data_IF_932278789535
#
_entry.id   IF_932278789535
#
_cell.length_a   1.000
_cell.length_b   1.000
_cell.length_c   1.000
_cell.angle_alpha   90.00
_cell.angle_beta   90.00
_cell.angle_gamma   90.00
#
_symmetry.space_group_name_H-M   'P 1'
#
loop_
_entity.id
_entity.type
_entity.pdbx_description
1 polymer ?
#
# COMPACT_ATOMS: atom_id res chain seq x y z
N UNK A 1 -24.33 -37.54 -2.97
CA UNK A 1 -25.74 -36.50 -2.88
C UNK A 1 -25.29 -34.52 -3.26
N UNK A 2 -25.86 -34.45 -4.30
CA UNK A 2 -25.51 -32.85 -4.53
C UNK A 2 -26.40 -32.47 -4.01
N UNK A 3 -26.15 -31.30 -3.69
CA UNK A 3 -26.95 -30.21 -2.84
C UNK A 3 -27.29 -29.04 -3.37
N UNK A 4 -28.06 -28.75 -4.57
CA UNK A 4 -28.34 -28.06 -5.49
C UNK A 4 -29.27 -26.90 -4.14
N UNK A 5 -28.48 -25.95 -4.01
CA UNK A 5 -29.28 -24.89 -3.56
C UNK A 5 -29.86 -24.02 -4.64
N UNK A 6 -30.82 -23.55 -5.06
CA UNK A 6 -31.66 -22.97 -5.34
C UNK A 6 -31.50 -21.69 -4.67
N UNK A 7 -31.15 -20.57 -5.39
CA UNK A 7 -30.86 -19.41 -4.37
C UNK A 7 -32.00 -18.44 -5.27
N UNK A 8 -33.16 -18.49 -4.55
CA UNK A 8 -34.16 -17.81 -4.56
C UNK A 8 -33.57 -16.07 -4.92
N UNK A 9 -33.88 -15.40 -5.76
CA UNK A 9 -33.51 -14.07 -6.53
C UNK A 9 -33.92 -13.27 -5.10
N UNK A 10 -32.70 -13.07 -4.14
CA UNK A 10 -32.45 -12.68 -2.52
C UNK A 10 -32.16 -10.92 -2.40
N UNK A 11 -32.75 -10.32 -1.64
CA UNK A 11 -32.40 -8.87 -1.61
C UNK A 11 -30.89 -8.61 -2.00
N UNK A 12 -30.87 -6.93 -2.85
CA UNK A 12 -29.20 -6.51 -3.19
C UNK A 12 -28.95 -6.39 -1.43
N UNK A 13 -27.40 -7.01 -1.42
CA UNK A 13 -26.36 -6.72 -0.25
C UNK A 13 -26.54 -5.30 0.30
N UNK A 14 -27.07 -5.05 1.84
CA UNK A 14 -27.12 -3.99 2.27
C UNK A 14 -25.66 -3.35 2.30
N UNK A 15 -25.47 -2.10 1.75
CA UNK A 15 -24.10 -1.47 1.79
C UNK A 15 -23.18 -1.47 3.05
N UNK A 16 -21.90 -1.62 2.75
CA UNK A 16 -20.86 -1.92 4.23
C UNK A 16 -21.74 -1.06 5.13
N UNK A 17 -21.47 -1.04 6.75
CA UNK A 17 -21.19 -0.01 7.26
C UNK A 17 -19.98 1.25 7.25
N UNK A 18 -20.25 2.10 6.81
CA UNK A 18 -19.14 3.16 7.09
C UNK A 18 -18.09 3.10 7.69
N UNK A 19 -17.40 3.12 7.54
CA UNK A 19 -16.13 3.32 8.50
C UNK A 19 -15.56 4.88 8.71
N UNK A 20 -15.36 5.32 10.00
CA UNK A 20 -14.95 6.80 10.04
C UNK A 20 -13.43 7.21 9.50
N UNK A 21 -12.65 8.23 9.79
CA UNK A 21 -11.70 8.45 9.15
C UNK A 21 -10.45 7.92 10.35
N UNK A 22 -9.23 7.48 10.36
CA UNK A 22 -8.48 7.12 10.80
C UNK A 22 -9.13 5.84 11.78
N UNK A 23 -10.42 5.13 11.50
CA UNK A 23 -10.67 3.39 12.10
C UNK A 23 -9.92 2.73 12.04
N UNK A 24 -9.24 2.81 11.84
CA UNK A 24 -7.52 2.00 11.77
C UNK A 24 -6.69 1.97 12.41
N UNK A 25 -6.69 3.27 12.97
CA UNK A 25 -5.62 3.62 13.55
C UNK A 25 -5.25 2.93 15.41
N UNK A 26 -4.45 1.93 15.27
CA UNK A 26 -3.78 1.37 16.12
C UNK A 26 -4.52 -0.56 15.60
N UNK A 27 -4.82 -0.33 15.03
CA UNK A 27 -5.27 -2.45 14.19
C UNK A 27 -4.54 -2.50 12.78
N UNK A 28 -4.62 -3.61 13.15
CA UNK A 28 -4.33 -4.27 11.65
C UNK A 28 -5.07 -4.56 10.71
N UNK A 29 -4.11 -4.09 9.34
CA UNK A 29 -4.86 -4.34 8.07
C UNK A 29 -4.61 -5.59 7.66
N UNK A 30 -5.04 -6.53 7.72
CA UNK A 30 -4.38 -7.64 6.96
C UNK A 30 -4.94 -7.84 5.41
N UNK A 31 -3.54 -8.13 4.26
CA UNK A 31 -3.77 -8.09 2.95
C UNK A 31 -3.88 -9.77 2.71
N UNK A 32 -5.46 -10.26 2.96
CA UNK A 32 -5.21 -11.61 2.54
C UNK A 32 -5.10 -11.77 0.59
N UNK A 33 -3.96 -12.40 -0.06
CA UNK A 33 -3.97 -11.81 -0.69
C UNK A 33 -3.57 -13.82 -1.61
N UNK A 34 -5.05 -14.50 -1.16
CA UNK A 34 -4.79 -16.12 -1.41
C UNK A 34 -5.27 -16.52 -3.26
N UNK A 35 -5.77 -15.11 -3.60
CA UNK A 35 -6.15 -15.16 -5.05
C UNK A 35 -5.03 -14.45 -6.10
N UNK A 36 -4.27 -13.58 -5.35
CA UNK A 36 -2.93 -12.45 -5.97
C UNK A 36 -3.91 -11.03 -5.48
N UNK A 37 -3.37 -9.85 -5.91
CA UNK A 37 -3.95 -8.91 -5.70
C UNK A 37 -3.74 -7.59 -6.86
N UNK A 38 -4.66 -6.89 -7.33
CA UNK A 38 -4.38 -6.06 -8.14
C UNK A 38 -5.04 -4.41 -7.77
N UNK A 39 -4.83 -3.38 -8.55
CA UNK A 39 -5.39 -2.16 -8.27
C UNK A 39 -6.54 -2.02 -7.75
N UNK A 40 -7.36 -2.35 -8.60
CA UNK A 40 -9.03 -2.12 -8.92
C UNK A 40 -9.63 -2.99 -7.58
N UNK A 41 -8.85 -4.51 -7.71
CA UNK A 41 -9.11 -5.54 -6.36
C UNK A 41 -8.75 -4.92 -5.10
N UNK A 42 -8.18 -4.01 -4.75
CA UNK A 42 -7.46 -3.55 -3.83
C UNK A 42 -8.92 -1.95 -3.43
N UNK A 43 -8.48 -1.38 -4.63
CA UNK A 43 -9.65 -0.46 -3.67
C UNK A 43 -11.00 -0.98 -4.21
N UNK A 44 -11.42 -1.83 -4.46
CA UNK A 44 -12.70 -2.39 -4.21
C UNK A 44 -12.67 -3.06 -3.14
N UNK A 45 -11.89 -3.48 -2.41
CA UNK A 45 -11.71 -4.52 -1.05
C UNK A 45 -11.88 -3.35 0.36
N UNK A 46 -11.27 -1.80 -0.14
CA UNK A 46 -11.55 -1.20 1.30
C UNK A 46 -12.77 -0.65 0.48
N UNK A 47 -13.41 -0.13 -0.24
CA UNK A 47 -15.00 0.00 -0.33
C UNK A 47 -15.52 -1.30 0.39
N UNK A 48 -15.32 -2.22 0.00
CA UNK A 48 -16.34 -3.63 0.79
C UNK A 48 -15.99 -3.23 2.28
N UNK A 49 -14.69 -2.68 2.34
CA UNK A 49 -14.41 -2.78 3.74
C UNK A 49 -15.06 -1.93 4.59
N UNK A 50 -15.67 -0.65 4.07
CA UNK A 50 -16.62 0.28 4.41
C UNK A 50 -15.97 1.74 4.50
N UNK A 51 -14.66 2.13 3.56
CA UNK A 51 -14.33 3.26 3.19
C UNK A 51 -15.27 3.90 2.58
N UNK A 52 -15.60 5.19 2.72
CA UNK A 52 -16.42 5.89 1.93
C UNK A 52 -16.38 6.09 0.47
N UNK A 53 -16.78 6.00 -0.57
CA UNK A 53 -16.34 6.27 -2.20
C UNK A 53 -16.19 7.31 -2.05
N UNK A 54 -17.23 8.72 -1.63
CA UNK A 54 -16.68 10.02 -1.59
C UNK A 54 -15.45 10.31 -1.37
N UNK A 55 -14.29 9.24 -0.41
CA UNK A 55 -12.88 9.85 -0.08
C UNK A 55 -12.18 9.62 -1.37
N UNK A 56 -12.42 8.54 -2.30
CA UNK A 56 -12.01 8.33 -3.63
C UNK A 56 -12.41 8.81 -4.38
N UNK A 57 -13.60 9.34 -5.07
CA UNK A 57 -14.15 10.84 -5.75
C UNK A 57 -13.16 11.99 -5.41
N UNK A 58 -13.58 12.81 -4.11
CA UNK A 58 -12.70 13.63 -3.72
C UNK A 58 -11.59 13.82 -4.23
N UNK A 59 -10.05 12.77 -3.76
CA UNK A 59 -9.31 12.62 -4.60
C UNK A 59 -8.55 12.50 -5.77
N UNK A 60 -9.74 12.05 -6.77
CA UNK A 60 -9.53 11.66 -8.19
C UNK A 60 -10.01 13.34 -8.60
N UNK A 61 -10.79 13.91 -8.33
CA UNK A 61 -11.29 14.90 -8.37
C UNK A 61 -10.36 16.35 -8.83
N UNK A 62 -9.45 15.94 -7.70
CA UNK A 62 -8.22 16.64 -7.45
C UNK A 62 -7.10 16.63 -9.07
N UNK A 63 -7.04 15.68 -9.63
CA UNK A 63 -6.25 15.12 -10.49
C UNK A 63 -6.41 15.63 -12.12
N UNK A 64 -5.87 16.19 -12.36
CA UNK A 64 -5.98 17.02 -14.20
C UNK A 64 -6.13 16.02 -15.03
N UNK A 65 -6.79 14.67 -15.31
CA UNK A 65 -6.95 13.45 -15.74
C UNK A 65 -8.39 13.05 -16.07
N UNK A 66 -9.07 13.45 -17.09
CA UNK A 66 -10.34 13.36 -18.05
C UNK A 66 -10.08 11.88 -18.91
N UNK A 67 -12.07 11.81 -19.38
CA UNK A 67 -12.12 11.10 -19.84
C UNK A 67 -11.70 9.63 -19.43
N UNK A 68 -12.41 9.43 -18.30
CA UNK A 68 -12.73 7.88 -17.59
C UNK A 68 -14.17 8.61 -16.76
N UNK A 69 -14.59 6.64 -16.40
CA UNK A 69 -15.73 6.75 -15.49
C UNK A 69 -15.74 5.58 -14.20
N UNK A 70 -15.58 5.84 -13.01
CA UNK A 70 -15.66 5.10 -12.18
C UNK A 70 -16.96 4.43 -12.12
N UNK A 71 -17.03 2.84 -12.15
CA UNK A 71 -18.15 1.98 -11.88
C UNK A 71 -17.83 0.84 -10.54
N UNK A 72 -18.72 1.23 -9.79
CA UNK A 72 -18.85 0.27 -8.52
C UNK A 72 -19.63 -0.46 -8.49
N UNK A 73 -19.99 -2.18 -8.47
CA UNK A 73 -20.78 -3.00 -8.59
C UNK A 73 -20.82 -3.59 -7.61
N UNK A 74 -22.28 -4.17 -7.30
CA UNK A 74 -22.10 -5.91 -6.40
C UNK A 74 -21.54 -6.82 -7.15
N UNK A 75 -20.88 -7.27 -6.78
CA UNK A 75 -20.08 -9.19 -7.01
C UNK A 75 -20.33 -9.88 -6.07
N UNK A 76 -19.79 -11.17 -6.82
CA UNK A 76 -19.85 -12.72 -6.50
C UNK A 76 -19.50 -13.49 -6.99
N UNK A 77 -18.02 -14.42 -6.20
CA UNK A 77 -17.58 -15.42 -6.82
C UNK A 77 -17.53 -16.42 -5.78
N UNK A 78 -17.95 -17.61 -6.18
CA UNK A 78 -18.22 -19.15 -5.38
C UNK A 78 -18.79 -18.59 -4.33
N UNK A 79 -19.79 -18.21 -4.46
CA UNK A 79 -21.23 -17.51 -3.60
C UNK A 79 -20.53 -16.85 -2.10
N UNK A 80 -19.25 -16.01 -2.18
CA UNK A 80 -18.95 -14.93 -1.46
C UNK A 80 -19.41 -13.55 -2.36
N UNK A 81 -20.05 -12.69 -1.05
CA UNK A 81 -20.29 -11.26 -1.93
C UNK A 81 -19.01 -10.34 -1.65
N UNK A 82 -18.93 -9.74 -2.88
CA UNK A 82 -17.62 -8.71 -3.10
C UNK A 82 -18.32 -7.64 -3.36
N UNK A 83 -17.31 -6.23 -3.46
CA UNK A 83 -17.53 -4.96 -4.55
C UNK A 83 -15.98 -5.48 -5.54
N UNK A 84 -17.14 -4.75 -6.82
CA UNK A 84 -16.37 -4.46 -8.38
C UNK A 84 -15.52 -3.03 -8.03
N UNK A 85 -14.67 -2.98 -8.68
CA UNK A 85 -14.18 -1.69 -9.18
C UNK A 85 -13.58 -1.14 -10.16
N UNK A 86 -14.00 -0.79 -11.77
CA UNK A 86 -14.04 -0.72 -12.80
C UNK A 86 -13.83 1.04 -12.89
N UNK A 87 -12.63 1.10 -13.97
CA UNK A 87 -12.19 2.36 -14.64
C UNK A 87 -12.09 2.47 -15.83
N UNK A 88 -13.65 3.02 -16.27
CA UNK A 88 -14.01 2.89 -18.00
C UNK A 88 -13.20 4.03 -18.41
N UNK A 89 -12.45 3.63 -19.30
CA UNK A 89 -11.71 5.19 -20.44
C UNK A 89 -12.29 5.01 -21.16
N UNK A 90 -12.76 6.55 -22.03
CA UNK A 90 -13.50 6.71 -23.19
C UNK A 90 -12.62 6.65 -23.84
N UNK A 91 -11.51 7.13 -24.40
CA UNK A 91 -10.53 7.50 -25.45
C UNK A 91 -9.37 6.94 -25.07
N UNK A 92 -8.40 6.63 -26.35
CA UNK A 92 -7.10 6.48 -26.42
C UNK A 92 -6.44 7.35 -25.31
N UNK A 93 -6.10 7.08 -24.32
CA UNK A 93 -4.97 8.25 -23.49
C UNK A 93 -3.67 8.17 -23.83
N UNK A 94 -3.03 9.55 -23.84
CA UNK A 94 -1.24 9.64 -23.73
C UNK A 94 -0.29 8.39 -23.20
N UNK A 95 0.42 7.97 -23.04
CA UNK A 95 1.20 7.28 -22.12
C UNK A 95 2.36 8.36 -21.36
N UNK A 96 2.39 8.11 -20.11
CA UNK A 96 2.74 9.48 -19.46
C UNK A 96 4.11 8.33 -18.99
N UNK A 97 4.86 10.01 -18.90
CA UNK A 97 6.34 8.98 -17.65
C UNK A 97 6.19 9.29 -16.56
N UNK A 98 7.43 8.50 -16.05
CA UNK A 98 7.35 8.64 -14.15
C UNK A 98 7.43 9.74 -13.79
N UNK A 99 8.20 10.89 -14.90
CA UNK A 99 8.47 12.41 -14.79
C UNK A 99 7.24 12.88 -14.63
N UNK A 100 6.43 12.51 -15.16
CA UNK A 100 5.07 13.30 -15.72
C UNK A 100 4.16 12.95 -14.79
N UNK A 101 4.13 11.79 -14.73
CA UNK A 101 3.03 11.27 -13.46
C UNK A 101 3.36 12.14 -11.73
N UNK A 102 4.47 11.77 -11.74
CA UNK A 102 5.13 12.70 -10.22
C UNK A 102 4.68 14.10 -10.32
N UNK A 103 5.08 14.82 -11.27
CA UNK A 103 4.46 16.23 -11.83
C UNK A 103 2.84 16.70 -10.98
N UNK A 104 2.62 15.70 -11.70
CA UNK A 104 0.95 15.48 -11.63
C UNK A 104 0.61 15.06 -10.38
N UNK A 105 1.42 14.75 -9.54
CA UNK A 105 0.23 14.26 -7.90
C UNK A 105 0.96 15.52 -7.40
N UNK A 106 2.25 16.05 -7.88
CA UNK A 106 2.73 17.38 -7.12
C UNK A 106 2.07 18.49 -6.90
N UNK A 107 1.06 18.51 -8.49
CA UNK A 107 0.21 19.91 -8.48
C UNK A 107 -1.18 19.54 -7.90
N UNK A 108 -1.58 18.28 -7.68
CA UNK A 108 -2.84 18.03 -7.39
C UNK A 108 -2.93 18.17 -5.88
N UNK A 109 -4.52 18.71 -5.53
CA UNK A 109 -4.63 19.23 -4.07
C UNK A 109 -4.82 17.77 -3.44
N UNK A 110 -4.36 17.01 -3.63
CA UNK A 110 -4.36 16.02 -2.87
C UNK A 110 -3.88 16.12 -1.32
N UNK A 111 -4.49 15.50 0.15
CA UNK A 111 -3.85 15.64 1.42
C UNK A 111 -2.01 15.07 1.42
N UNK A 112 -1.92 15.66 2.13
CA UNK A 112 -0.41 14.99 2.82
C UNK A 112 -0.11 13.25 2.31
N UNK A 113 -0.92 12.83 3.62
CA UNK A 113 -0.82 11.51 3.18
C UNK A 113 -1.02 10.21 1.97
N UNK A 114 -2.05 10.79 1.09
CA UNK A 114 -2.36 10.05 0.09
C UNK A 114 -1.66 10.60 -1.26
N UNK A 115 -1.14 11.89 -1.03
CA UNK A 115 0.14 12.30 -2.19
C UNK A 115 1.08 11.50 -2.04
N UNK A 116 1.91 11.62 -0.46
CA UNK A 116 3.12 10.80 -0.22
C UNK A 116 2.62 9.32 -0.46
N UNK A 117 1.83 8.94 0.09
CA UNK A 117 2.04 7.38 -0.39
C UNK A 117 1.60 7.08 -2.08
N UNK A 118 0.37 7.69 -2.83
CA UNK A 118 0.66 7.42 -4.09
C UNK A 118 2.15 7.32 -4.70
N UNK A 119 2.92 9.12 -4.63
CA UNK A 119 4.38 8.74 -4.86
C UNK A 119 5.00 7.50 -4.50
N UNK A 120 4.94 7.12 -3.72
CA UNK A 120 5.88 5.67 -3.06
C UNK A 120 5.43 4.62 -4.03
N UNK A 121 4.25 3.86 -3.90
CA UNK A 121 3.46 3.05 -5.14
C UNK A 121 4.25 3.70 -6.84
N UNK A 122 3.94 4.50 -7.06
CA UNK A 122 4.60 5.04 -8.50
C UNK A 122 5.74 4.80 -8.39
N UNK A 123 6.80 5.30 -7.60
CA UNK A 123 7.85 5.19 -7.84
C UNK A 123 8.74 3.49 -7.42
N UNK A 124 7.70 2.95 -7.11
CA UNK A 124 8.32 1.01 -7.19
C UNK A 124 7.41 0.80 -8.33
N UNK A 125 6.44 1.23 -8.82
CA UNK A 125 6.59 0.85 -10.04
C UNK A 125 7.70 1.26 -11.50
N UNK A 126 7.82 2.82 -11.27
CA UNK A 126 8.88 3.22 -12.08
C UNK A 126 10.10 2.34 -11.58
N UNK A 127 10.80 2.06 -10.73
CA UNK A 127 12.26 1.18 -10.21
C UNK A 127 11.44 0.03 -10.47
N UNK A 128 10.84 -0.33 -10.79
CA UNK A 128 10.49 -1.89 -11.15
C UNK A 128 10.62 -2.06 -13.10
N UNK A 129 9.83 -0.76 -13.41
CA UNK A 129 10.38 -0.73 -14.99
C UNK A 129 11.69 -0.29 -15.75
N UNK A 130 12.10 0.43 -14.91
CA UNK A 130 13.27 1.03 -15.03
C UNK A 130 14.24 -0.27 -15.04
N UNK A 131 14.08 -1.25 -14.02
CA UNK A 131 14.69 -2.64 -14.23
C UNK A 131 14.63 -3.76 -14.96
N UNK A 132 12.95 -3.38 -15.56
CA UNK A 132 13.06 -3.97 -16.58
C UNK A 132 13.50 -3.92 -17.56
N UNK A 133 13.22 -2.42 -17.89
CA UNK A 133 13.71 -1.91 -19.90
C UNK A 133 14.94 -1.30 -19.33
N UNK A 134 15.74 -1.55 -18.38
CA UNK A 134 17.24 -1.30 -18.30
C UNK A 134 17.67 0.63 -18.82
N UNK A 135 16.61 1.24 -18.55
CA UNK A 135 16.85 2.50 -18.30
C UNK A 135 16.47 3.73 -16.75
N UNK A 136 16.91 4.82 -17.19
CA UNK A 136 17.26 5.39 -15.95
C UNK A 136 15.54 5.49 -15.66
N UNK A 137 15.24 5.98 -14.16
CA UNK A 137 14.31 6.31 -13.66
C UNK A 137 12.90 6.91 -14.63
N UNK A 138 14.00 8.53 -14.65
CA UNK A 138 13.37 9.33 -15.43
C UNK A 138 12.99 9.10 -17.12
N UNK A 139 13.65 8.00 -17.22
CA UNK A 139 13.23 8.27 -18.95
C UNK A 139 12.25 7.05 -18.54
N UNK A 140 11.87 6.08 -17.90
CA UNK A 140 10.55 5.10 -17.97
C UNK A 140 9.00 5.95 -18.33
N UNK A 141 8.68 5.27 -19.50
CA UNK A 141 7.61 5.49 -20.16
C UNK A 141 7.06 4.37 -19.72
N UNK A 142 5.86 4.31 -18.99
CA UNK A 142 4.37 3.71 -18.45
C UNK A 142 3.71 3.28 -20.21
N UNK A 143 4.04 1.84 -20.44
CA UNK A 143 3.38 2.05 -21.48
C UNK A 143 2.02 1.05 -21.17
N UNK A 144 1.61 0.20 -19.74
CA UNK A 144 0.78 -0.21 -19.44
C UNK A 144 -0.04 0.11 -18.12
N UNK A 145 1.45 0.60 -17.49
CA UNK A 145 1.32 1.54 -16.02
C UNK A 145 0.68 2.94 -16.28
N UNK A 146 1.02 3.11 -16.67
CA UNK A 146 0.59 5.12 -17.10
C UNK A 146 -0.57 5.82 -18.17
N UNK A 147 -1.51 4.50 -17.92
CA UNK A 147 -2.95 4.79 -18.54
C UNK A 147 -3.41 5.12 -17.37
N UNK A 148 -4.65 6.43 -17.31
CA UNK A 148 -5.88 6.01 -16.34
C UNK A 148 -5.82 5.32 -15.58
N UNK A 149 -6.09 3.92 -15.80
CA UNK A 149 -6.52 3.16 -14.80
C UNK A 149 -5.74 2.89 -13.70
N UNK A 150 -4.26 2.68 -14.00
CA UNK A 150 -3.06 2.79 -12.92
C UNK A 150 -3.36 3.80 -12.09
N UNK A 151 -3.66 5.12 -12.75
CA UNK A 151 -3.33 6.41 -11.84
C UNK A 151 -4.69 6.52 -11.33
N UNK A 152 -5.54 5.99 -11.43
CA UNK A 152 -6.87 6.12 -10.94
C UNK A 152 -6.72 4.92 -9.59
N UNK A 153 -6.08 3.79 -9.91
CA UNK A 153 -6.27 2.77 -8.89
C UNK A 153 -5.18 3.17 -7.82
N UNK A 154 -4.05 3.63 -8.17
CA UNK A 154 -2.85 4.21 -7.13
C UNK A 154 -3.56 5.08 -6.63
N UNK A 155 -3.98 6.37 -7.00
CA UNK A 155 -4.63 7.45 -6.28
C UNK A 155 -5.78 6.83 -5.09
N UNK A 156 -6.63 6.46 -5.63
CA UNK A 156 -7.63 5.55 -5.20
C UNK A 156 -7.19 4.67 -3.98
N UNK A 157 -6.56 3.85 -4.29
CA UNK A 157 -6.00 2.92 -3.15
C UNK A 157 -5.08 3.67 -2.11
N UNK A 158 -4.62 4.59 -2.15
CA UNK A 158 -3.40 5.62 -1.47
C UNK A 158 -4.70 6.56 -0.95
N UNK A 159 -5.47 6.80 -1.47
CA UNK A 159 -6.79 7.82 -0.13
C UNK A 159 -7.42 6.94 0.38
N UNK A 160 -7.46 5.57 -0.11
CA UNK A 160 -8.50 4.22 0.81
C UNK A 160 -7.65 4.04 2.07
N UNK A 161 -6.23 4.07 1.86
CA UNK A 161 -5.60 3.65 2.66
C UNK A 161 -5.20 4.63 3.66
N UNK A 162 -4.84 5.57 3.37
CA UNK A 162 -4.62 7.09 4.01
C UNK A 162 -5.23 7.23 5.35
N UNK A 163 -6.83 7.14 4.46
CA UNK A 163 -8.25 7.27 4.89
C UNK A 163 -8.14 6.42 6.31
N UNK A 164 -8.05 5.57 6.12
CA UNK A 164 -8.07 4.19 7.35
C UNK A 164 -7.14 4.10 8.33
N UNK A 165 -5.87 4.58 7.90
CA UNK A 165 -4.72 4.56 8.96
C UNK A 165 -4.74 3.33 9.58
N UNK A 166 -4.49 2.21 9.20
CA UNK A 166 -4.16 1.31 9.92
C UNK A 166 -2.61 0.34 9.33
N UNK A 167 -2.19 -0.26 10.63
CA UNK A 167 -1.10 -1.23 10.54
C UNK A 167 -1.11 -2.62 9.56
N UNK A 168 0.09 -2.38 8.08
CA UNK A 168 -0.51 -2.76 7.48
C UNK A 168 0.43 -4.47 7.63
N UNK A 169 -0.41 -5.74 7.11
CA UNK A 169 0.19 -6.67 7.45
C UNK A 169 -0.89 -8.03 5.87
N UNK A 170 0.70 -8.51 5.13
CA UNK A 170 0.14 -8.88 3.78
C UNK A 170 0.96 -10.44 3.98
N UNK A 171 0.03 -11.04 3.54
CA UNK A 171 0.15 -12.47 3.19
C UNK A 171 1.35 -12.91 1.86
N UNK A 172 1.72 -14.15 2.32
CA UNK A 172 2.83 -14.29 0.88
C UNK A 172 1.65 -14.62 -0.28
N UNK A 173 2.72 -13.88 -1.39
CA UNK A 173 1.80 -14.06 -2.68
C UNK A 173 1.78 -15.26 -3.49
N UNK A 174 0.65 -15.23 -4.04
CA UNK A 174 0.71 -16.46 -5.12
C UNK A 174 0.97 -16.24 -6.74
N UNK A 175 1.75 -16.80 -7.13
CA UNK A 175 2.78 -16.53 -8.66
C UNK A 175 2.26 -17.41 -9.33
N UNK A 176 1.04 -17.55 -10.25
CA UNK A 176 1.15 -18.42 -11.74
C UNK A 176 2.11 -18.34 -12.43
N UNK A 177 1.59 -19.39 -13.17
CA UNK A 177 2.81 -19.16 -14.18
C UNK A 177 2.20 -18.63 -15.80
N UNK A 178 2.61 -19.32 -17.38
CA UNK A 178 2.57 -19.27 -18.39
C UNK A 178 2.88 -17.94 -18.77
N UNK A 179 2.26 -17.96 -19.89
CA UNK A 179 2.36 -16.63 -21.06
C UNK A 179 1.01 -15.62 -20.24
N UNK A 180 1.05 -14.11 -20.70
CA UNK A 180 0.28 -13.31 -21.01
C UNK A 180 0.21 -12.16 -21.73
N UNK A 181 -0.44 -11.79 -22.90
CA UNK A 181 -0.67 -11.03 -23.19
C UNK A 181 -0.27 -9.48 -22.78
N UNK A 182 0.30 -8.91 -23.59
CA UNK A 182 0.65 -7.17 -22.93
C UNK A 182 0.66 -6.50 -24.22
N UNK A 183 0.73 -5.13 -24.20
CA UNK A 183 1.67 -4.27 -25.24
C UNK A 183 3.05 -4.77 -25.60
N UNK A 184 3.84 -5.10 -24.37
CA UNK A 184 4.91 -5.41 -25.00
C UNK A 184 4.89 -6.66 -25.51
N UNK A 185 3.95 -7.33 -26.16
CA UNK A 185 3.50 -8.46 -26.80
C UNK A 185 3.63 -9.72 -25.96
N UNK A 186 3.96 -11.08 -26.24
CA UNK A 186 3.93 -12.07 -24.98
C UNK A 186 4.94 -12.06 -23.90
N UNK A 187 4.39 -11.88 -22.63
CA UNK A 187 5.32 -12.28 -21.41
C UNK A 187 5.44 -13.52 -20.45
N UNK A 188 6.23 -13.69 -20.16
CA UNK A 188 6.49 -14.96 -19.11
C UNK A 188 5.58 -14.16 -17.63
N UNK A 189 4.85 -15.09 -17.24
CA UNK A 189 4.06 -15.02 -15.84
C UNK A 189 5.26 -15.53 -15.22
N UNK A 190 5.43 -15.12 -13.75
CA UNK A 190 4.91 -13.94 -13.50
C UNK A 190 5.69 -12.60 -14.66
N UNK A 191 4.84 -11.37 -14.82
CA UNK A 191 5.92 -10.31 -15.56
C UNK A 191 6.73 -9.78 -15.27
N UNK A 192 7.84 -9.62 -15.82
CA UNK A 192 8.76 -8.68 -15.35
C UNK A 192 9.11 -8.41 -14.18
N UNK A 193 7.74 -6.53 -14.83
CA UNK A 193 7.64 -5.41 -13.53
C UNK A 193 7.37 -5.83 -12.20
N UNK A 194 6.56 -6.81 -12.39
CA UNK A 194 5.69 -7.66 -11.12
C UNK A 194 6.68 -8.69 -10.62
N UNK A 195 7.71 -9.07 -10.81
CA UNK A 195 8.81 -9.99 -10.35
C UNK A 195 10.07 -9.08 -9.26
N UNK A 196 9.90 -7.35 -10.25
CA UNK A 196 10.95 -6.33 -9.82
C UNK A 196 10.22 -6.06 -8.69
N UNK A 197 8.66 -5.05 -8.31
CA UNK A 197 8.04 -4.87 -7.57
C UNK A 197 8.28 -5.93 -6.49
N UNK A 198 7.94 -7.02 -6.59
CA UNK A 198 7.88 -7.97 -5.46
C UNK A 198 9.46 -8.14 -4.41
N UNK A 199 10.42 -7.40 -5.34
CA UNK A 199 11.88 -7.85 -4.42
C UNK A 199 12.03 -7.60 -2.97
N UNK A 200 11.94 -8.59 -2.26
CA UNK A 200 12.10 -8.52 -0.76
C UNK A 200 11.18 -9.47 -0.37
N UNK A 201 9.66 -9.29 -0.59
CA UNK A 201 8.35 -9.87 -0.50
C UNK A 201 8.44 -11.18 -0.79
N UNK A 202 7.72 -12.10 0.12
CA UNK A 202 7.68 -13.77 0.46
C UNK A 202 7.15 -13.95 -0.94
N UNK A 203 7.23 -14.65 -1.35
CA UNK A 203 5.88 -15.61 -2.81
C UNK A 203 6.41 -17.27 -2.89
N UNK A 204 4.98 -17.64 -3.55
CA UNK A 204 4.86 -19.27 -3.53
C UNK A 204 4.18 -19.10 -4.92
N UNK A 205 4.36 -20.09 -5.56
CA UNK A 205 4.27 -20.88 -7.01
C UNK A 205 2.99 -21.13 -6.81
N UNK A 206 2.05 -21.33 -7.68
CA UNK A 206 0.56 -22.11 -7.91
C UNK A 206 0.68 -22.61 -9.29
N UNK A 207 -0.19 -23.61 -9.40
CA UNK A 207 -0.58 -24.03 -9.99
C UNK A 207 -1.95 -23.88 -11.26
N UNK A 208 -1.47 -22.93 -11.75
CA UNK A 208 -2.21 -22.32 -12.53
C UNK A 208 -1.83 -21.09 -13.54
N UNK A 209 -2.45 -20.92 -14.76
CA UNK A 209 -2.05 -20.35 -15.92
C UNK A 209 -2.61 -18.81 -16.15
N UNK A 210 -2.42 -18.15 -15.12
CA UNK A 210 -3.23 -16.71 -14.78
C UNK A 210 -2.41 -15.85 -14.22
N UNK A 211 -2.51 -14.66 -15.06
CA UNK A 211 -1.78 -13.44 -13.72
C UNK A 211 -2.69 -13.31 -12.33
N UNK A 212 -1.70 -13.41 -11.54
CA UNK A 212 -2.75 -13.35 -9.81
C UNK A 212 -2.22 -11.89 -9.50
N UNK A 213 -0.69 -11.92 -9.51
CA UNK A 213 -0.37 -10.51 -8.89
C UNK A 213 -0.09 -9.50 -9.81
N UNK A 214 -0.95 -8.67 -10.38
CA UNK A 214 -0.48 -7.40 -11.19
C UNK A 214 0.88 -6.60 -10.93
N UNK A 215 1.36 -5.92 -11.81
CA UNK A 215 2.21 -4.78 -11.43
C UNK A 215 1.96 -3.88 -10.55
N UNK A 216 0.43 -3.23 -10.39
CA UNK A 216 -0.20 -2.29 -9.83
C UNK A 216 -0.52 -2.85 -8.05
N UNK A 217 -1.17 -4.14 -8.15
CA UNK A 217 -0.89 -4.79 -6.96
C UNK A 217 -0.06 -4.51 -6.56
N UNK A 218 1.52 -5.43 -6.66
CA UNK A 218 2.25 -5.48 -6.23
C UNK A 218 3.23 -4.57 -5.61
N UNK A 219 2.89 -3.08 -6.45
CA UNK A 219 3.37 -2.16 -6.04
C UNK A 219 2.81 -1.60 -5.24
N UNK A 220 1.37 -1.62 -5.07
CA UNK A 220 0.50 -1.08 -3.55
C UNK A 220 1.31 -2.20 -2.31
N UNK A 221 0.98 -3.52 -2.53
CA UNK A 221 0.98 -3.60 -1.12
C UNK A 221 3.01 -3.80 -0.78
N UNK A 222 4.07 -3.88 -1.88
CA UNK A 222 4.87 -3.77 -1.29
C UNK A 222 5.51 -2.18 -0.87
N UNK A 223 4.58 -1.06 -1.01
CA UNK A 223 5.03 0.07 -0.38
C UNK A 223 4.22 0.25 0.64
N UNK A 224 3.19 -0.23 1.25
CA UNK A 224 2.33 -0.45 2.47
C UNK A 224 2.72 -1.77 3.46
N UNK A 225 3.02 -2.50 2.91
CA UNK A 225 3.52 -3.86 4.07
C UNK A 225 4.84 -3.23 4.87
N UNK A 226 4.05 -3.25 6.48
CA UNK A 226 4.80 -3.20 7.11
C UNK A 226 6.05 -4.53 7.62
N UNK A 227 5.01 -5.48 7.75
CA UNK A 227 5.90 -7.46 7.51
C UNK A 227 4.77 -8.27 7.02
N UNK A 228 5.40 -9.55 6.51
CA UNK A 228 4.76 -10.71 5.70
C UNK A 228 4.18 -11.38 6.72
N UNK A 229 3.32 -12.54 6.92
CA UNK A 229 2.61 -13.47 7.62
C UNK A 229 1.39 -14.39 6.67
N UNK A 230 1.52 -15.40 7.00
CA UNK A 230 0.09 -16.06 6.52
C UNK A 230 -1.07 -15.70 6.20
N UNK A 231 -1.19 -15.89 8.26
CA UNK A 231 -2.06 -14.72 8.77
C UNK A 231 -1.95 -14.38 10.27
N UNK A 232 -1.83 -13.31 10.33
CA UNK A 232 -1.44 -12.54 11.60
C UNK A 232 -2.77 -12.99 12.83
N UNK A 233 -2.19 -12.50 14.10
CA UNK A 233 -2.73 -12.76 15.21
C UNK A 233 -3.52 -11.18 15.09
N UNK A 234 -4.65 -11.69 15.10
CA UNK A 234 -5.68 -10.81 14.83
C UNK A 234 -7.38 -11.16 15.13
N UNK A 235 -7.78 -9.77 16.15
CA UNK A 235 -9.17 -10.14 15.98
C UNK A 235 -10.06 -9.62 15.31
N UNK A 236 -10.52 -10.09 14.33
CA UNK A 236 -11.11 -9.01 12.76
C UNK A 236 -12.64 -8.63 13.49
N UNK A 237 -12.23 -7.38 12.99
CA UNK A 237 -13.75 -6.43 13.30
C UNK A 237 -14.51 -6.19 11.91
N UNK A 238 -13.94 -5.79 10.58
CA UNK A 238 -14.20 -5.77 9.51
C UNK A 238 -13.73 -6.70 8.50
N UNK A 239 -14.60 -7.25 7.38
CA UNK A 239 -13.99 -8.12 6.06
C UNK A 239 -14.60 -7.31 4.93
N UNK A 240 -13.59 -6.88 4.22
CA UNK A 240 -14.20 -6.08 2.43
C UNK A 240 -13.34 -7.53 1.67
N UNK A 241 -13.88 -7.45 0.59
CA UNK A 241 -13.40 -8.55 -0.81
C UNK A 241 -13.85 -7.18 -1.52
N UNK A 242 -12.38 -7.49 -2.37
CA UNK A 242 -12.21 -7.08 -3.60
C UNK A 242 -12.42 -7.75 -5.13
N UNK A 243 -13.14 -7.96 -6.02
CA UNK A 243 -13.24 -8.66 -6.88
C UNK A 243 -12.52 -8.36 -8.10
N UNK A 244 -11.70 -9.20 -8.16
CA UNK A 244 -10.97 -9.30 -10.00
C UNK A 244 -12.01 -9.70 -11.40
N UNK A 245 -11.75 -9.42 -12.39
CA UNK A 245 -12.67 -9.61 -13.38
C UNK A 245 -12.10 -10.98 -13.89
N UNK A 246 -11.56 -11.92 -13.91
CA UNK A 246 -11.25 -13.14 -14.56
C UNK A 246 -11.54 -14.31 -13.25
N UNK A 247 -12.31 -14.88 -13.67
CA UNK A 247 -13.06 -16.07 -13.45
C UNK A 247 -11.96 -17.10 -13.69
N UNK A 248 -11.42 -17.68 -11.96
CA UNK A 248 -10.20 -18.44 -11.71
C UNK A 248 -11.44 -20.13 -11.97
N UNK A 249 -10.71 -21.43 -12.26
CA UNK A 249 -10.87 -22.77 -11.89
C UNK A 249 -11.28 -23.31 -10.79
N UNK A 250 -10.32 -23.15 -9.78
CA UNK A 250 -9.58 -23.19 -8.42
C UNK A 250 -10.24 -22.73 -7.11
N UNK A 251 -10.38 -21.40 -7.41
CA UNK A 251 -10.68 -20.58 -6.18
C UNK A 251 -11.24 -19.13 -6.84
N UNK A 252 -12.37 -18.46 -6.32
CA UNK A 252 -12.63 -17.30 -6.18
C UNK A 252 -11.37 -16.14 -6.77
N UNK A 253 -11.85 -15.14 -7.27
CA UNK A 253 -10.78 -14.18 -7.61
C UNK A 253 -11.05 -13.27 -7.11
N UNK A 254 -10.58 -13.21 -5.81
CA UNK A 254 -11.20 -11.88 -4.50
C UNK A 254 -9.71 -11.70 -4.21
N UNK A 255 -9.38 -10.54 -3.56
CA UNK A 255 -8.41 -9.65 -2.71
C UNK A 255 -9.87 -9.78 -1.53
N UNK A 256 -9.32 -10.43 -0.10
CA UNK A 256 -10.05 -10.19 1.11
C UNK A 256 -8.81 -9.31 2.12
N UNK A 257 -9.72 -8.41 2.43
CA UNK A 257 -8.84 -7.29 3.56
C UNK A 257 -9.63 -7.70 4.65
N UNK A 258 -9.05 -7.61 6.11
CA UNK A 258 -9.58 -8.43 7.43
C UNK A 258 -8.68 -6.84 8.14
N UNK A 259 -9.42 -6.49 8.77
CA UNK A 259 -9.29 -4.99 9.34
C UNK A 259 -9.53 -5.60 11.31
N UNK A 260 -8.53 -5.41 11.97
CA UNK A 260 -8.93 -5.77 12.95
C UNK A 260 -8.02 -5.66 14.30
N UNK A 261 -8.03 -6.07 15.38
CA UNK A 261 -7.52 -5.70 16.74
C UNK A 261 -6.36 -6.92 16.58
N UNK A 262 -4.71 -6.19 16.91
CA UNK A 262 -3.93 -7.65 17.14
C UNK A 262 -4.14 -8.51 18.51
N UNK A 263 -3.95 -9.54 18.74
CA UNK A 263 -4.25 -10.89 19.32
C UNK A 263 -2.65 -10.54 20.37
N UNK A 264 -2.97 -10.22 21.33
CA UNK A 264 -1.96 -10.03 22.33
C UNK A 264 -1.43 -8.77 22.76
N UNK A 265 -0.97 -8.56 24.03
CA UNK A 265 -0.25 -7.35 24.28
C UNK A 265 0.31 -7.03 22.93
N UNK A 266 0.17 -5.51 22.79
CA UNK A 266 1.28 -5.26 21.50
C UNK A 266 2.46 -5.93 22.01
N UNK A 267 3.51 -6.32 21.43
CA UNK A 267 4.48 -6.74 21.76
C UNK A 267 5.32 -5.31 21.85
N UNK A 268 5.48 -5.24 23.03
CA UNK A 268 6.34 -4.33 23.44
C UNK A 268 7.19 -5.49 23.45
N UNK A 269 8.35 -5.59 22.61
CA UNK A 269 9.84 -6.09 22.28
C UNK A 269 10.69 -4.42 22.80
N UNK A 270 11.34 -4.49 23.61
CA UNK A 270 11.78 -3.25 24.16
C UNK A 270 12.24 -2.66 23.21
N UNK A 271 11.80 -1.88 22.00
CA UNK A 271 12.22 -0.86 21.44
C UNK A 271 11.79 -0.37 20.15
N UNK A 272 10.32 -0.04 19.73
CA UNK A 272 9.43 0.55 18.90
C UNK A 272 8.38 1.89 20.41
N UNK A 273 9.56 2.76 20.62
CA UNK A 273 8.55 3.89 21.46
C UNK A 273 8.25 4.32 20.25
N UNK A 274 7.50 5.45 19.86
CA UNK A 274 7.19 6.28 18.49
C UNK A 274 8.33 6.98 18.73
N UNK A 275 9.26 7.52 19.67
CA UNK A 275 10.31 8.36 19.84
C UNK A 275 11.46 7.64 20.05
N UNK A 276 12.53 8.09 19.42
CA UNK A 276 13.85 7.19 19.92
C UNK A 276 14.85 8.21 20.73
N UNK A 277 15.45 7.76 21.31
CA UNK A 277 16.52 9.10 21.97
C UNK A 277 17.62 8.17 21.76
N UNK A 278 18.37 9.28 21.01
CA UNK A 278 19.74 8.85 20.29
C UNK A 278 20.15 9.54 21.65
N UNK A 279 21.79 9.20 22.03
CA UNK A 279 22.60 9.72 23.21
C UNK A 279 24.18 9.41 22.92
N UNK A 280 25.19 10.32 22.71
CA UNK A 280 26.35 10.48 22.81
C UNK A 280 27.17 11.25 23.80
N UNK A 281 27.95 10.67 24.10
CA UNK A 281 29.15 10.68 25.35
C UNK A 281 30.22 10.94 24.59
N UNK A 282 30.35 12.56 25.24
CA UNK A 282 31.44 13.12 24.84
C UNK A 282 32.61 13.78 25.43
N UNK A 283 33.97 13.80 25.49
CA UNK A 283 34.47 14.35 26.51
C UNK A 283 36.07 15.70 26.27
N UNK A 284 35.39 16.05 25.04
CA UNK A 284 36.50 16.48 24.11
C UNK A 284 35.44 17.52 24.15
N UNK A 285 34.47 18.41 24.17
CA UNK A 285 33.35 19.40 23.79
C UNK A 285 33.17 20.08 25.14
N UNK A 286 33.24 21.59 24.66
CA UNK A 286 32.57 22.56 25.13
C UNK A 286 31.49 22.61 25.48
N UNK A 287 31.35 23.74 26.76
CA UNK A 287 29.58 24.27 27.10
C UNK A 287 29.27 24.56 25.80
N UNK A 288 29.65 25.68 25.29
CA UNK A 288 29.70 26.39 24.02
C UNK A 288 29.19 25.19 22.94
N UNK A 289 29.72 24.67 22.62
CA UNK A 289 29.33 24.05 21.73
C UNK A 289 28.44 22.68 21.91
N UNK A 290 28.18 22.75 23.09
CA UNK A 290 26.98 21.59 23.71
C UNK A 290 25.69 22.62 23.48
N UNK A 291 25.81 24.13 23.73
CA UNK A 291 24.67 24.62 23.36
C UNK A 291 24.46 25.06 21.90
N UNK A 292 25.34 25.33 21.11
CA UNK A 292 25.30 25.23 20.08
C UNK A 292 24.04 23.77 18.98
N UNK A 293 25.08 22.56 19.52
CA UNK A 293 24.48 20.83 19.20
C UNK A 293 22.70 20.97 19.25
N UNK A 294 22.39 21.63 20.72
CA UNK A 294 21.36 21.35 21.21
C UNK A 294 20.14 21.92 20.42
N UNK A 295 20.69 23.41 19.86
CA UNK A 295 19.59 24.24 18.68
C UNK A 295 20.22 23.61 17.43
N UNK A 296 20.56 22.92 16.83
CA UNK A 296 20.83 22.48 15.81
C UNK A 296 20.60 20.82 15.65
N UNK A 297 20.12 20.11 17.01
CA UNK A 297 19.31 18.72 17.30
C UNK A 297 17.92 19.40 17.16
N UNK A 298 17.14 20.91 17.68
CA UNK A 298 15.95 21.15 17.77
C UNK A 298 15.68 21.27 15.80
N UNK A 299 16.18 22.29 15.45
CA UNK A 299 16.52 22.74 14.09
C UNK A 299 16.06 21.31 13.17
N UNK A 300 16.99 20.40 13.17
CA UNK A 300 16.34 19.12 12.73
C UNK A 300 15.58 18.19 13.00
N UNK A 301 14.95 18.84 13.73
CA UNK A 301 13.33 18.25 14.13
C UNK A 301 13.51 17.54 15.07
N UNK A 302 14.22 17.47 15.94
CA UNK A 302 14.06 16.61 17.09
C UNK A 302 13.54 17.55 18.17
N UNK A 303 12.36 16.79 18.82
CA UNK A 303 11.35 16.76 20.28
C UNK A 303 11.58 17.31 21.29
N UNK A 304 12.69 16.91 21.87
CA UNK A 304 13.50 17.59 22.49
C UNK A 304 15.05 16.89 22.54
N UNK A 305 16.14 18.18 23.14
CA UNK A 305 17.34 18.29 23.48
C UNK A 305 17.78 18.44 24.72
N UNK A 306 18.36 17.53 25.61
CA UNK A 306 19.72 17.75 26.60
C UNK A 306 20.63 17.54 26.86
N UNK A 307 21.61 17.88 27.89
CA UNK A 307 23.27 17.67 27.93
C UNK A 307 22.75 17.17 29.68
N UNK A 308 23.36 15.95 29.83
CA UNK A 308 23.44 15.91 31.22
C UNK A 308 25.34 15.94 31.69
N UNK A 309 25.64 15.91 32.29
CA UNK A 309 27.35 15.89 33.11
C UNK A 309 27.54 14.56 33.34
N UNK A 310 28.66 13.97 33.32
CA UNK A 310 29.17 12.64 33.51
C UNK A 310 30.79 12.63 33.64
N UNK A 311 30.94 11.35 34.17
CA UNK A 311 32.11 11.37 33.96
C UNK A 311 33.09 10.49 33.57
N UNK A 312 34.02 10.43 32.58
CA UNK A 312 34.03 9.14 31.83
C UNK A 312 35.68 8.58 32.18
N UNK A 313 36.32 7.35 31.71
CA UNK A 313 37.69 6.63 31.97
C UNK A 313 38.30 7.58 32.00
N UNK A 314 39.58 7.85 33.17
CA UNK A 314 40.53 7.97 33.51
C UNK A 314 39.99 9.63 34.44
N UNK A 315 38.92 9.48 34.82
CA UNK A 315 38.44 10.45 35.73
C UNK A 315 37.89 12.37 34.64
N UNK A 316 37.61 11.39 33.72
CA UNK A 316 37.39 12.84 32.60
C UNK A 316 35.91 13.47 32.76
N UNK A 317 35.95 14.87 33.23
CA UNK A 317 34.61 15.17 32.96
C UNK A 317 34.20 15.20 31.58
N UNK A 318 32.88 14.83 31.24
CA UNK A 318 32.32 14.79 30.35
C UNK A 318 30.58 14.99 29.87
N UNK A 319 30.21 15.24 28.86
CA UNK A 319 28.95 15.31 28.99
C UNK A 319 28.30 14.39 28.29
N UNK A 320 27.31 13.92 28.49
CA UNK A 320 26.19 13.05 27.07
C UNK A 320 25.02 14.12 26.46
N UNK A 321 24.95 13.94 25.44
CA UNK A 321 23.92 14.96 24.59
C UNK A 321 23.45 13.87 23.94
N UNK A 322 21.95 14.43 24.50
CA UNK A 322 20.55 13.49 23.93
C UNK A 322 19.36 14.37 23.23
N UNK A 323 19.02 13.45 22.32
CA UNK A 323 17.48 13.77 21.66
C UNK A 323 16.54 12.66 21.38
N UNK A 324 15.08 13.48 21.87
CA UNK A 324 14.31 12.40 21.46
C UNK A 324 13.60 12.79 19.78
N UNK A 325 13.94 11.69 19.24
CA UNK A 325 13.11 11.86 17.86
C UNK A 325 12.31 11.32 17.43
#
# INVERSE_FOLDING_TARGET
>A
MSHDHDHAAGSKPAPPVALERQAGRGKLLFFDCFSGVAGDMTVAALLDLGVPLAIIEEALETLPVEGYAIQVTQASDSGIAATGFDVNVEASQPERSFASINALLEAAPLDGPTRTLAKIIFRRLGEAEAAAHQVPLNDVHFHEVGAVDAIVDVVAAAAGLSYLGADVVVSPLPMGRGLVKARHGVLPLPAPATVHCLSGAPTYGVDLDAELVTPTGAAIVTSVAQRYEPWPAIVPEHIGFGAGHRKLPDRPNLLRLVLGSPTGPRSTAPGVGTHLVIEANVDDMTGELAGHALSALLDAGAVDAWVSPITMKKGRPALTVAALA
#
